data_IF_357410299885
#
_entry.id   IF_357410299885
#
_cell.length_a   1.000
_cell.length_b   1.000
_cell.length_c   1.000
_cell.angle_alpha   90.00
_cell.angle_beta   90.00
_cell.angle_gamma   90.00
#
_symmetry.space_group_name_H-M   'P 1'
#
loop_
_entity.id
_entity.type
_entity.pdbx_description
1 polymer ?
#
# COMPACT_ATOMS: atom_id res chain seq x y z
N UNK A 1 12.36 -7.51 -0.27
CA UNK A 1 12.91 -5.77 -0.33
C UNK A 1 11.54 -4.61 -1.05
N UNK A 2 11.07 -5.16 -2.02
CA UNK A 2 9.69 -4.31 -2.50
C UNK A 2 8.63 -4.65 -1.41
N UNK A 3 8.51 -5.62 -1.00
CA UNK A 3 7.07 -5.42 0.31
C UNK A 3 7.53 -4.51 1.43
N UNK A 4 8.62 -4.79 2.00
CA UNK A 4 9.29 -3.73 2.55
C UNK A 4 9.09 -2.48 2.10
N UNK A 5 9.46 -2.31 1.23
CA UNK A 5 8.95 -0.58 0.74
C UNK A 5 7.57 0.24 0.85
N UNK A 6 7.20 -1.26 0.53
CA UNK A 6 5.20 -0.99 0.15
C UNK A 6 4.87 -0.56 1.76
N UNK A 7 5.19 -1.47 2.72
CA UNK A 7 5.10 -1.15 4.21
C UNK A 7 5.54 0.10 4.55
N UNK A 8 6.68 0.25 4.17
CA UNK A 8 7.23 1.53 4.71
C UNK A 8 6.48 3.06 4.20
N UNK A 9 6.10 2.93 3.26
CA UNK A 9 5.22 3.78 2.18
C UNK A 9 4.14 3.62 3.05
N UNK A 10 3.10 2.68 3.03
CA UNK A 10 1.90 2.82 3.69
C UNK A 10 1.90 3.05 5.18
N UNK A 11 2.97 2.93 5.92
CA UNK A 11 2.67 3.16 7.43
C UNK A 11 3.27 5.20 7.35
N UNK A 12 4.12 5.53 6.43
CA UNK A 12 4.19 7.01 6.32
C UNK A 12 2.97 7.85 5.79
N UNK A 13 2.36 7.29 5.20
CA UNK A 13 1.43 7.68 4.31
C UNK A 13 0.12 7.56 5.14
N UNK A 14 -0.30 6.78 6.42
CA UNK A 14 -0.89 6.50 7.33
C UNK A 14 -0.71 7.32 8.62
N UNK A 15 0.19 7.72 8.57
CA UNK A 15 0.63 8.79 9.65
C UNK A 15 0.34 10.14 8.78
N UNK A 16 0.93 10.55 8.11
CA UNK A 16 0.18 11.51 6.99
C UNK A 16 -0.90 12.02 7.20
N UNK A 17 -2.22 11.34 6.59
CA UNK A 17 -3.35 10.87 7.11
C UNK A 17 -4.05 11.77 8.59
N UNK A 18 -3.07 10.59 9.66
CA UNK A 18 -3.49 11.00 10.99
C UNK A 18 -3.20 12.41 11.39
N UNK A 19 -2.14 12.79 10.55
CA UNK A 19 -2.22 14.12 10.55
C UNK A 19 -2.54 15.46 10.18
N UNK A 20 -3.78 14.98 9.50
CA UNK A 20 -4.72 15.66 8.99
C UNK A 20 -5.60 16.15 9.87
N UNK A 21 -5.38 15.41 10.95
CA UNK A 21 -6.83 15.29 12.10
C UNK A 21 -6.28 16.31 12.69
N UNK A 22 -7.22 17.81 13.39
CA UNK A 22 -6.37 18.72 14.25
C UNK A 22 -6.17 18.67 15.94
N UNK A 23 -7.04 17.52 15.98
CA UNK A 23 -6.40 16.64 17.41
C UNK A 23 -5.19 16.36 17.28
N UNK A 24 -4.77 15.87 16.40
CA UNK A 24 -3.11 15.10 16.08
C UNK A 24 -1.91 16.11 15.85
N UNK A 25 -2.49 16.98 15.02
CA UNK A 25 -1.41 18.47 15.24
C UNK A 25 -1.68 19.14 16.38
N UNK A 26 -2.48 19.30 16.72
CA UNK A 26 -2.26 19.95 18.20
C UNK A 26 -1.56 19.23 19.14
N UNK A 27 -1.25 17.99 19.48
CA UNK A 27 -0.35 16.70 20.03
C UNK A 27 0.90 17.30 19.36
N UNK A 28 1.64 17.14 17.98
CA UNK A 28 2.25 17.21 17.49
C UNK A 28 3.55 18.24 17.48
N UNK A 29 2.99 19.36 17.15
CA UNK A 29 3.17 20.54 17.43
C UNK A 29 4.11 21.02 16.05
N UNK A 30 3.74 20.31 15.38
CA UNK A 30 4.89 20.19 14.34
C UNK A 30 4.60 21.63 12.90
N UNK A 31 5.57 22.75 13.09
CA UNK A 31 5.60 23.82 12.74
C UNK A 31 5.74 24.02 11.09
N UNK A 32 6.02 22.57 10.59
CA UNK A 32 6.32 22.25 9.00
C UNK A 32 4.68 21.81 8.78
N UNK A 33 4.07 21.82 9.13
CA UNK A 33 2.65 21.22 8.82
C UNK A 33 1.80 22.44 9.34
N UNK A 34 2.03 23.72 9.60
CA UNK A 34 0.70 24.81 9.83
C UNK A 34 0.92 25.59 8.16
N UNK A 35 2.12 25.90 7.92
CA UNK A 35 1.78 26.08 6.33
C UNK A 35 0.90 25.44 5.18
N UNK A 36 1.03 24.03 5.64
CA UNK A 36 -0.29 23.30 4.52
C UNK A 36 -1.46 23.09 4.88
N UNK A 37 -2.13 22.94 4.30
CA UNK A 37 -3.98 23.40 3.87
C UNK A 37 -4.19 21.79 4.62
N UNK A 38 -5.14 21.56 5.07
CA UNK A 38 -5.53 20.46 5.78
C UNK A 38 -5.68 19.31 4.03
N UNK A 39 -6.31 19.74 3.20
CA UNK A 39 -6.91 19.71 2.04
C UNK A 39 -5.59 18.68 1.14
N UNK A 40 -4.44 19.23 0.89
CA UNK A 40 -3.42 19.46 0.45
C UNK A 40 -2.14 18.27 1.14
N UNK A 41 -3.09 18.31 2.65
CA UNK A 41 -1.64 16.99 3.22
C UNK A 41 -2.70 15.50 2.67
N UNK A 42 -3.95 15.77 2.97
CA UNK A 42 -4.97 14.72 2.70
C UNK A 42 -4.57 14.24 1.13
N UNK A 43 -4.48 14.78 0.29
CA UNK A 43 -4.32 14.32 -1.12
C UNK A 43 -2.72 13.64 -1.36
N UNK A 44 -1.96 14.48 -0.40
CA UNK A 44 -0.73 13.61 -0.22
C UNK A 44 -0.30 12.34 0.34
N UNK A 45 -0.93 12.36 0.87
CA UNK A 45 -1.36 11.24 2.13
C UNK A 45 -1.85 9.85 1.54
N UNK A 46 -2.90 10.29 0.84
CA UNK A 46 -4.13 9.36 -0.30
C UNK A 46 -2.95 8.82 -1.44
N UNK A 47 -2.73 10.01 -1.79
CA UNK A 47 -1.18 9.09 -2.95
C UNK A 47 -0.44 8.35 -2.64
N UNK A 48 0.39 8.51 -1.36
CA UNK A 48 1.54 7.68 -0.78
C UNK A 48 0.51 6.68 -0.48
N UNK A 49 -0.36 6.36 0.36
CA UNK A 49 -0.98 4.90 0.85
C UNK A 49 -1.23 4.40 -0.21
N UNK A 50 -1.85 4.83 -1.66
CA UNK A 50 -2.58 4.27 -2.47
C UNK A 50 -1.05 4.05 -3.45
N UNK A 51 0.49 4.00 -4.21
CA UNK A 51 1.59 3.97 -4.13
C UNK A 51 2.23 2.78 -3.34
N UNK A 52 1.86 2.81 -2.12
CA UNK A 52 2.49 1.62 -1.13
C UNK A 52 1.30 0.98 -1.18
N UNK A 53 0.19 0.84 -1.47
CA UNK A 53 -0.86 -0.22 -1.87
C UNK A 53 -0.56 -1.22 -2.92
N UNK A 54 -0.40 -0.42 -3.88
CA UNK A 54 0.14 -0.76 -5.43
C UNK A 54 1.72 -1.59 -5.44
N UNK A 55 2.52 -1.15 -5.02
CA UNK A 55 3.56 -1.78 -4.61
C UNK A 55 3.44 -3.16 -3.35
N UNK A 56 2.92 -3.56 -2.72
CA UNK A 56 2.10 -4.50 -2.13
C UNK A 56 1.30 -5.54 -3.04
N UNK A 57 0.68 -5.34 -4.17
CA UNK A 57 0.16 -5.95 -4.52
C UNK A 57 1.40 -6.58 -5.56
N UNK A 58 1.63 -7.31 -5.44
CA UNK A 58 2.50 -8.19 -6.04
C UNK A 58 1.09 -9.04 -7.33
N UNK A 59 2.32 -8.99 -8.98
CA UNK A 59 1.47 -9.61 -9.85
C UNK A 59 0.51 -10.94 -9.34
N UNK A 60 -0.65 -10.64 -9.57
CA UNK A 60 -1.85 -11.54 -9.08
C UNK A 60 -1.52 -12.48 -10.48
N UNK A 61 -0.62 -13.39 -10.67
CA UNK A 61 -0.48 -14.49 -12.23
C UNK A 61 -2.61 -14.49 -12.32
N UNK A 62 -2.79 -14.08 -13.27
CA UNK A 62 -4.47 -14.74 -13.75
C UNK A 62 -4.68 -16.05 -13.78
N UNK A 63 -4.84 -16.85 -12.74
CA UNK A 63 -5.31 -18.06 -13.19
C UNK A 63 -6.74 -18.05 -13.69
N UNK A 64 -6.01 -18.16 -15.37
CA UNK A 64 -6.99 -18.48 -16.25
C UNK A 64 -8.16 -20.16 -15.71
N UNK A 65 -9.39 -19.90 -15.79
CA UNK A 65 -10.57 -20.58 -15.36
C UNK A 65 -10.38 -21.56 -15.71
N UNK A 66 -9.54 -21.86 -16.97
CA UNK A 66 -9.55 -23.39 -17.07
C UNK A 66 -7.99 -24.06 -16.86
N UNK A 67 -7.23 -23.94 -16.29
CA UNK A 67 -5.63 -23.82 -16.11
C UNK A 67 -5.98 -25.07 -14.75
N UNK A 68 -5.65 -26.42 -15.34
CA UNK A 68 -5.38 -27.17 -13.88
C UNK A 68 -4.28 -26.90 -13.22
N UNK A 69 -3.95 -27.01 -12.01
CA UNK A 69 -2.65 -27.19 -11.28
C UNK A 69 -1.74 -28.16 -11.41
N UNK A 70 -0.67 -28.60 -11.72
CA UNK A 70 -0.09 -29.63 -11.64
C UNK A 70 0.41 -29.27 -10.32
N UNK A 71 0.79 -30.51 -9.72
CA UNK A 71 1.53 -30.59 -8.79
C UNK A 71 2.46 -31.51 -8.38
N UNK A 72 3.55 -31.08 -7.95
CA UNK A 72 4.70 -32.39 -7.40
C UNK A 72 4.69 -32.31 -6.14
N UNK A 73 4.13 -33.03 -5.14
CA UNK A 73 4.20 -32.73 -3.56
C UNK A 73 2.97 -31.60 -2.99
N UNK A 74 3.74 -30.94 -1.94
CA UNK A 74 2.57 -30.01 -1.96
C UNK A 74 3.32 -28.49 -2.63
N UNK A 75 3.77 -28.60 -3.93
CA UNK A 75 4.09 -27.43 -4.53
C UNK A 75 3.43 -27.55 -6.10
N UNK A 76 2.71 -26.43 -6.40
CA UNK A 76 2.18 -26.30 -7.89
C UNK A 76 3.63 -25.87 -8.86
N UNK A 77 3.75 -26.70 -9.45
CA UNK A 77 4.43 -26.84 -10.70
C UNK A 77 4.65 -25.74 -12.09
N UNK A 78 2.94 -26.12 -12.39
CA UNK A 78 2.46 -25.74 -13.54
C UNK A 78 1.30 -25.37 -13.46
N UNK A 79 0.81 -25.58 -14.88
CA UNK A 79 -0.57 -25.37 -15.49
C UNK A 79 -0.93 -26.00 -16.77
N UNK A 80 -2.12 -26.84 -16.84
CA UNK A 80 -2.68 -27.23 -17.76
C UNK A 80 -3.71 -26.69 -18.16
N UNK A 81 -3.61 -26.39 -19.38
CA UNK A 81 -4.97 -25.96 -20.02
C UNK A 81 -5.40 -27.07 -20.79
N UNK A 82 -6.73 -26.81 -20.11
CA UNK A 82 -7.95 -27.91 -20.72
C UNK A 82 -7.98 -27.46 -22.60
#
# INVERSE_FOLDING_TARGET
>A
MKKVMGYTLSILGLIGLSLTFDKVKEITQIKFLESITNFQMMIISVVVIVMGIILLRGKKYSQSKGDIPIYQGKKVIGYRRE
#
